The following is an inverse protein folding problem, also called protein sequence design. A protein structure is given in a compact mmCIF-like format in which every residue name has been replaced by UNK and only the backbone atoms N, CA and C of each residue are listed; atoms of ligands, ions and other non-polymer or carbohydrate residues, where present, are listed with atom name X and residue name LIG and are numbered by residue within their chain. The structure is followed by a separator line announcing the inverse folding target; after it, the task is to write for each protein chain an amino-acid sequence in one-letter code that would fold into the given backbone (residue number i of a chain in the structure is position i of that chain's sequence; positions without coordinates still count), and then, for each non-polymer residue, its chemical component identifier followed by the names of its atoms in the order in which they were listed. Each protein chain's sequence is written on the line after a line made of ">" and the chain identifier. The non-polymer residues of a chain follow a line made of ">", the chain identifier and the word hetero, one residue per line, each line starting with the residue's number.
data_IF_487574172682
#
_entry.id   IF_487574172682
#
_cell.length_a   1.000
_cell.length_b   1.000
_cell.length_c   1.000
_cell.angle_alpha   90.00
_cell.angle_beta   90.00
_cell.angle_gamma   90.00
#
_symmetry.space_group_name_H-M   'P 1'
#
loop_
_entity.id
_entity.type
_entity.pdbx_description
1 polymer ?
#
# COMPACT_ATOMS: atom_id res chain seq x y z
N UNK A 1 -13.52 -8.72 -59.34
CA UNK A 1 -13.31 -8.59 -57.70
C UNK A 1 -13.68 -6.80 -57.23
N UNK A 2 -14.60 -6.50 -56.72
CA UNK A 2 -15.24 -5.10 -56.64
C UNK A 2 -14.50 -4.19 -55.44
N UNK A 3 -13.86 -3.53 -55.97
CA UNK A 3 -12.74 -2.73 -55.71
C UNK A 3 -13.49 -1.85 -54.10
N UNK A 4 -14.51 -1.63 -54.01
CA UNK A 4 -15.65 -1.19 -53.20
C UNK A 4 -14.81 -2.30 -51.94
N UNK A 5 -15.18 -3.50 -51.79
CA UNK A 5 -15.13 -4.82 -50.86
C UNK A 5 -13.67 -4.89 -50.33
N UNK A 6 -12.76 -4.60 -50.81
CA UNK A 6 -11.10 -4.40 -50.37
C UNK A 6 -10.84 -2.82 -49.68
N UNK A 7 -11.74 -1.64 -50.06
CA UNK A 7 -12.37 -0.39 -49.27
C UNK A 7 -12.54 -0.42 -47.82
N UNK A 8 -13.50 -1.38 -47.85
CA UNK A 8 -14.71 -1.50 -46.87
C UNK A 8 -13.60 -2.56 -45.64
N UNK A 9 -12.96 -3.90 -46.31
CA UNK A 9 -11.89 -4.46 -45.27
C UNK A 9 -10.91 -3.96 -45.23
N UNK A 10 -9.96 -2.65 -45.77
CA UNK A 10 -9.03 -1.87 -45.30
C UNK A 10 -9.68 -1.09 -43.81
N UNK A 11 -10.78 -0.12 -44.24
CA UNK A 11 -11.34 0.89 -43.34
C UNK A 11 -11.75 -0.55 -41.94
N UNK A 12 -12.54 -1.53 -42.07
CA UNK A 12 -12.76 -2.05 -41.02
C UNK A 12 -11.45 -2.51 -39.81
N UNK A 13 -10.27 -2.98 -40.75
CA UNK A 13 -9.41 -3.53 -40.62
C UNK A 13 -8.44 -2.14 -39.20
N UNK A 14 -8.53 -1.03 -39.93
CA UNK A 14 -8.05 0.52 -39.47
C UNK A 14 -8.72 0.69 -38.11
N UNK A 15 -10.58 0.39 -38.15
CA UNK A 15 -11.36 0.75 -37.23
C UNK A 15 -11.46 -0.17 -35.98
N UNK A 16 -10.93 -1.54 -36.43
CA UNK A 16 -10.44 -2.08 -35.52
C UNK A 16 -9.35 -1.94 -34.79
N UNK A 17 -8.19 -1.83 -35.46
CA UNK A 17 -6.65 -1.49 -34.65
C UNK A 17 -6.90 -0.41 -34.00
N UNK A 18 -7.79 0.49 -34.07
CA UNK A 18 -7.90 1.98 -33.82
C UNK A 18 -9.01 2.24 -31.87
N UNK A 19 -10.08 1.01 -32.48
CA UNK A 19 -10.39 0.40 -31.25
C UNK A 19 -9.92 -0.37 -29.81
N UNK A 20 -9.05 -1.10 -30.92
CA UNK A 20 -7.89 -1.81 -29.99
C UNK A 20 -7.57 -1.06 -29.00
N UNK A 21 -6.60 0.23 -29.83
CA UNK A 21 -5.60 0.91 -28.97
C UNK A 21 -6.30 1.94 -28.19
N UNK A 22 -7.69 2.34 -28.01
CA UNK A 22 -8.69 3.20 -27.38
C UNK A 22 -9.01 2.47 -26.14
N UNK A 23 -9.50 1.17 -26.16
CA UNK A 23 -9.17 -0.22 -24.89
C UNK A 23 -8.03 -0.05 -24.45
N UNK A 24 -6.96 -0.21 -24.40
CA UNK A 24 -5.74 -0.18 -24.05
C UNK A 24 -5.50 1.36 -23.12
N UNK A 25 -5.88 2.66 -22.83
CA UNK A 25 -5.90 3.90 -22.38
C UNK A 25 -6.64 3.38 -21.25
N UNK A 26 -7.27 2.69 -21.03
CA UNK A 26 -7.99 2.33 -19.04
C UNK A 26 -7.15 2.95 -18.32
N UNK A 27 -7.67 3.50 -17.15
CA UNK A 27 -6.45 4.24 -16.12
C UNK A 27 -7.52 4.08 -15.11
N UNK A 28 -7.65 3.54 -13.69
CA UNK A 28 -7.84 3.68 -12.37
C UNK A 28 -7.14 4.43 -11.69
N UNK A 29 -7.05 5.78 -11.21
CA UNK A 29 -5.87 5.80 -9.99
C UNK A 29 -7.17 5.78 -8.58
N UNK A 30 -6.43 5.68 -7.30
CA UNK A 30 -7.05 5.61 -5.88
C UNK A 30 -5.70 6.09 -5.16
N UNK A 31 -6.42 6.95 -4.39
CA UNK A 31 -5.09 7.22 -3.41
C UNK A 31 -5.05 6.35 -1.87
N UNK A 32 -4.19 6.24 -0.95
CA UNK A 32 -3.83 5.82 0.16
C UNK A 32 -2.94 6.92 0.81
N UNK A 33 -3.54 7.47 2.22
CA UNK A 33 -3.26 7.89 3.47
C UNK A 33 -2.95 7.31 4.51
N UNK A 34 -1.83 7.12 4.59
CA UNK A 34 -1.89 6.22 5.94
C UNK A 34 -1.11 7.67 6.82
N UNK A 35 -2.17 8.28 8.25
CA UNK A 35 -2.44 9.43 9.04
C UNK A 35 -1.32 8.57 10.13
N UNK A 36 -0.31 8.97 10.46
CA UNK A 36 0.33 9.03 11.67
C UNK A 36 0.55 10.21 13.13
N UNK A 37 -0.43 9.68 14.06
CA UNK A 37 0.14 10.38 15.22
C UNK A 37 0.37 10.07 16.18
N UNK A 38 1.53 11.20 16.93
CA UNK A 38 1.88 10.77 18.29
C UNK A 38 0.99 11.45 19.45
N UNK A 39 0.50 11.24 20.82
CA UNK A 39 -0.05 11.96 21.49
C UNK A 39 0.47 13.85 21.82
N UNK A 40 1.68 13.67 21.30
CA UNK A 40 2.45 15.39 21.07
C UNK A 40 2.68 15.92 20.48
N UNK A 41 1.60 15.06 19.01
CA UNK A 41 1.78 15.62 17.48
C UNK A 41 2.89 16.14 17.24
N UNK A 42 4.17 16.13 17.82
CA UNK A 42 5.17 16.29 17.38
C UNK A 42 5.90 15.59 16.32
N UNK A 43 6.30 16.12 15.18
CA UNK A 43 7.14 16.22 14.14
C UNK A 43 8.47 15.47 14.29
N UNK A 44 9.25 15.73 15.15
CA UNK A 44 10.38 15.21 16.16
C UNK A 44 9.53 14.08 16.78
N UNK A 45 10.98 13.03 16.68
CA UNK A 45 11.20 11.74 17.11
C UNK A 45 10.51 12.02 19.03
N UNK A 46 9.35 11.50 19.44
CA UNK A 46 9.44 12.06 20.55
C UNK A 46 9.04 10.78 21.75
N UNK A 47 8.49 10.39 22.42
CA UNK A 47 9.11 9.39 23.66
C UNK A 47 8.07 7.75 23.20
N UNK A 48 7.02 9.06 22.96
CA UNK A 48 5.68 7.72 22.12
C UNK A 48 5.99 7.23 20.73
N UNK A 49 5.22 6.01 20.57
CA UNK A 49 5.00 5.46 19.16
C UNK A 49 4.11 6.20 18.47
N UNK A 50 3.71 6.98 17.49
CA UNK A 50 2.53 7.49 16.41
C UNK A 50 2.12 6.36 16.21
N UNK A 51 0.99 5.97 16.26
CA UNK A 51 -0.61 5.56 16.02
C UNK A 51 -0.89 6.05 14.36
N UNK A 52 -0.77 4.98 13.76
CA UNK A 52 -1.80 4.93 12.17
C UNK A 52 -2.96 4.82 12.36
N UNK A 53 -3.48 5.55 10.87
CA UNK A 53 -4.57 5.06 10.45
C UNK A 53 -4.70 5.26 9.04
N UNK A 54 -5.21 4.44 8.46
CA UNK A 54 -5.23 4.12 7.03
C UNK A 54 -6.56 5.10 6.52
N UNK A 55 -6.58 6.01 5.81
CA UNK A 55 -7.59 6.11 4.93
C UNK A 55 -7.56 6.11 3.10
N UNK A 56 -8.91 5.70 2.81
CA UNK A 56 -9.17 5.43 1.97
C UNK A 56 -9.73 6.31 0.88
N UNK A 57 -8.92 6.64 -0.27
CA UNK A 57 -8.80 7.75 -1.15
C UNK A 57 -9.44 7.70 -2.32
N UNK A 58 -10.61 7.90 -3.47
CA UNK A 58 -11.18 7.95 -4.49
C UNK A 58 -10.29 8.89 -5.41
N UNK A 59 -9.84 10.09 -5.04
CA UNK A 59 -9.19 10.85 -5.62
C UNK A 59 -8.00 11.70 -4.50
N UNK A 60 -6.92 11.97 -5.02
CA UNK A 60 -5.70 13.11 -3.91
C UNK A 60 -6.68 14.21 -3.28
N UNK A 61 -7.04 14.96 -3.71
CA UNK A 61 -8.04 16.10 -2.65
C UNK A 61 -8.89 15.92 -1.77
N UNK A 62 -9.57 14.89 -1.89
CA UNK A 62 -10.83 14.31 -0.67
C UNK A 62 -10.62 13.86 0.77
N UNK A 63 -11.54 13.94 0.90
CA UNK A 63 -11.40 13.54 2.53
C UNK A 63 -10.73 12.10 2.81
N UNK A 64 -11.27 11.35 2.22
CA UNK A 64 -11.64 9.99 2.02
C UNK A 64 -12.39 9.44 3.05
N UNK A 65 -12.12 7.85 3.66
CA UNK A 65 -12.59 6.81 4.27
C UNK A 65 -11.73 5.92 5.22
N UNK A 66 -11.93 6.73 6.60
CA UNK A 66 -10.23 6.38 7.51
C UNK A 66 -11.07 4.85 8.17
N UNK A 67 -9.95 4.07 8.38
CA UNK A 67 -10.24 2.60 9.24
C UNK A 67 -10.33 3.41 10.25
N UNK A 68 -11.58 2.00 11.16
CA UNK A 68 -12.57 2.03 12.33
C UNK A 68 -11.53 2.46 13.47
N UNK A 69 -10.43 1.88 13.54
CA UNK A 69 -9.14 1.64 14.76
C UNK A 69 -7.83 2.17 14.24
N UNK A 70 -7.24 2.70 15.12
CA UNK A 70 -5.95 3.15 14.80
C UNK A 70 -4.86 1.56 14.48
N UNK A 71 -4.03 1.29 13.74
CA UNK A 71 -3.07 0.54 13.41
C UNK A 71 -3.60 -0.67 12.79
N UNK A 72 -4.82 -0.82 12.10
CA UNK A 72 -5.46 -1.47 11.29
C UNK A 72 -4.94 -1.70 10.24
N UNK A 73 -4.41 -2.78 9.61
CA UNK A 73 -3.96 -3.50 8.97
C UNK A 73 -2.19 -2.95 9.16
N UNK A 74 -1.71 -2.72 9.90
CA UNK A 74 -0.17 -2.72 10.68
C UNK A 74 0.13 -3.66 11.52
N UNK A 75 1.34 -4.33 11.24
CA UNK A 75 2.08 -5.65 11.93
C UNK A 75 3.64 -5.29 12.27
N UNK A 76 4.13 -6.03 13.50
CA UNK A 76 5.25 -5.62 13.60
C UNK A 76 6.37 -6.40 12.72
N UNK A 77 7.50 -6.14 12.35
CA UNK A 77 8.36 -7.00 11.44
C UNK A 77 8.37 -8.52 12.19
N UNK A 78 8.77 -8.19 12.69
CA UNK A 78 9.64 -9.54 13.73
C UNK A 78 8.91 -10.67 14.84
N UNK A 79 7.30 -10.16 14.04
CA UNK A 79 6.28 -11.75 14.16
C UNK A 79 6.57 -12.91 13.97
N UNK A 80 7.33 -12.95 12.83
CA UNK A 80 7.65 -13.60 11.88
C UNK A 80 9.07 -14.65 12.40
N UNK A 81 9.65 -13.56 13.21
CA UNK A 81 11.23 -14.23 13.81
C UNK A 81 11.20 -14.99 14.86
N UNK A 82 10.20 -14.75 15.60
CA UNK A 82 9.42 -15.10 17.09
C UNK A 82 9.09 -16.46 16.77
N UNK A 83 8.40 -16.77 15.98
CA UNK A 83 7.75 -18.11 15.97
C UNK A 83 8.96 -19.28 15.20
N UNK A 84 10.22 -18.38 14.56
CA UNK A 84 11.05 -19.48 14.05
C UNK A 84 12.45 -19.71 14.94
N UNK A 85 12.79 -18.64 16.08
CA UNK A 85 13.53 -18.57 17.01
C UNK A 85 12.53 -19.51 18.22
N UNK A 86 11.15 -19.61 18.49
CA UNK A 86 10.31 -20.69 19.47
C UNK A 86 9.99 -22.14 19.33
N UNK A 87 11.08 -22.45 17.74
CA UNK A 87 10.99 -23.67 16.97
C UNK A 87 12.01 -24.05 17.54
N UNK A 88 12.98 -23.54 18.00
CA UNK A 88 14.98 -23.97 18.30
C UNK A 88 15.42 -23.48 19.25
N UNK A 89 15.28 -24.00 20.58
CA UNK A 89 15.77 -24.39 21.41
C UNK A 89 17.35 -24.06 21.85
N UNK A 90 18.12 -23.53 20.93
CA UNK A 90 19.51 -23.39 20.56
C UNK A 90 20.19 -22.20 21.55
N UNK A 91 20.82 -22.62 22.11
CA UNK A 91 21.52 -21.64 22.96
C UNK A 91 22.59 -20.48 22.69
N UNK A 92 22.90 -20.53 21.12
CA UNK A 92 23.42 -20.43 20.33
C UNK A 92 22.70 -19.12 19.75
N UNK A 93 21.43 -19.39 19.35
CA UNK A 93 20.94 -18.69 18.56
C UNK A 93 20.18 -17.51 19.83
N UNK A 94 20.53 -17.47 20.75
CA UNK A 94 19.91 -16.33 21.88
C UNK A 94 21.08 -15.39 21.97
N UNK A 95 22.24 -15.90 21.99
CA UNK A 95 23.21 -15.33 21.92
C UNK A 95 23.12 -14.23 20.77
N UNK A 96 23.25 -14.71 19.41
CA UNK A 96 22.89 -13.27 18.13
C UNK A 96 21.57 -12.53 18.35
N UNK A 97 20.77 -13.05 18.81
CA UNK A 97 19.48 -12.13 19.61
C UNK A 97 19.82 -10.85 20.48
N UNK A 98 20.74 -10.77 21.24
CA UNK A 98 21.10 -9.75 22.25
C UNK A 98 22.37 -8.92 21.50
N UNK A 99 22.77 -9.56 20.66
CA UNK A 99 23.73 -8.07 19.87
C UNK A 99 23.14 -7.32 18.97
N UNK A 100 21.77 -7.83 18.18
CA UNK A 100 21.03 -7.37 17.67
C UNK A 100 19.87 -7.02 18.46
N UNK A 101 19.80 -6.73 20.02
CA UNK A 101 19.29 -5.60 20.00
C UNK A 101 18.41 -4.41 19.63
N UNK A 102 19.28 -4.02 18.96
CA UNK A 102 19.04 -3.22 17.81
C UNK A 102 18.27 -3.82 16.68
N UNK A 103 16.96 -4.52 17.21
CA UNK A 103 16.00 -5.19 16.21
C UNK A 103 15.50 -3.87 15.89
N UNK A 104 15.62 -3.48 14.62
CA UNK A 104 15.05 -2.32 13.72
C UNK A 104 13.06 -2.57 13.84
N UNK A 105 13.14 -1.87 14.89
CA UNK A 105 11.39 -2.15 15.46
C UNK A 105 10.81 -1.27 13.94
N UNK A 106 10.62 -2.25 13.00
CA UNK A 106 9.53 -1.79 11.79
C UNK A 106 8.22 -2.09 12.21
N UNK A 107 7.47 -1.05 11.60
CA UNK A 107 6.13 -1.51 10.76
C UNK A 107 5.52 -1.67 10.01
N UNK A 108 5.16 -2.71 9.50
CA UNK A 108 4.45 -2.90 8.45
C UNK A 108 3.04 -2.66 7.71
N UNK A 109 2.48 -1.59 7.34
CA UNK A 109 0.63 -1.52 6.89
C UNK A 109 1.10 -1.68 5.64
N UNK A 110 -0.36 -2.33 5.36
CA UNK A 110 -1.12 -2.71 3.94
C UNK A 110 -1.90 -1.70 3.98
N UNK A 111 -1.81 -1.19 2.66
CA UNK A 111 -2.14 -0.43 1.98
C UNK A 111 -3.54 -0.25 1.07
N UNK A 112 -3.93 -1.78 0.99
CA UNK A 112 -4.96 -2.02 0.29
C UNK A 112 -4.94 -1.82 -0.97
N UNK A 113 -3.75 -2.34 -1.99
CA UNK A 113 -3.46 -1.96 -2.99
C UNK A 113 -3.36 -3.22 -4.17
N UNK A 114 -4.41 -3.95 -4.21
CA UNK A 114 -4.09 -5.39 -4.62
C UNK A 114 -3.75 -5.02 -6.27
N UNK A 115 -2.63 -6.00 -6.68
CA UNK A 115 -2.05 -5.58 -7.98
C UNK A 115 -1.88 -4.16 -9.02
N UNK A 116 -1.96 -3.32 -7.96
CA UNK A 116 -1.24 -1.98 -8.57
C UNK A 116 -0.02 -1.79 -8.57
N UNK A 117 0.16 -0.84 -9.49
CA UNK A 117 1.66 0.02 -9.89
C UNK A 117 1.35 1.36 -8.70
N UNK A 118 1.84 1.25 -7.41
CA UNK A 118 2.29 2.46 -6.70
C UNK A 118 3.27 3.86 -7.02
N UNK A 119 2.64 4.63 -6.88
CA UNK A 119 3.40 6.10 -6.64
C UNK A 119 3.68 7.14 -5.33
N UNK A 120 4.52 7.17 -4.93
CA UNK A 120 4.13 7.98 -3.62
C UNK A 120 3.84 9.28 -3.93
N UNK A 121 3.13 9.67 -3.52
CA UNK A 121 2.73 11.08 -3.47
C UNK A 121 3.02 11.73 -2.36
N UNK A 122 3.81 11.77 -1.87
CA UNK A 122 4.10 12.12 -0.57
C UNK A 122 5.28 13.28 -0.20
N UNK A 123 4.03 14.70 -0.24
CA UNK A 123 4.60 15.93 0.80
C UNK A 123 4.82 15.40 2.04
N UNK A 124 5.38 14.48 2.95
CA UNK A 124 5.83 14.66 3.83
C UNK A 124 6.74 16.08 3.72
N UNK A 125 6.71 16.95 4.44
CA UNK A 125 6.91 18.52 4.11
C UNK A 125 8.24 18.36 4.22
N UNK A 126 9.23 19.22 2.87
CA UNK A 126 10.50 18.60 2.69
C UNK A 126 11.48 18.82 4.03
N UNK A 127 11.72 18.14 4.60
CA UNK A 127 12.40 18.38 6.06
C UNK A 127 11.63 17.75 6.98
N UNK A 128 11.13 16.32 6.92
CA UNK A 128 10.63 15.93 8.42
C UNK A 128 11.88 15.24 8.92
N UNK A 129 12.35 15.74 9.81
CA UNK A 129 13.92 15.41 10.54
C UNK A 129 13.53 14.04 11.14
N UNK A 130 12.85 13.33 11.38
CA UNK A 130 12.59 12.00 12.14
C UNK A 130 12.33 10.87 11.03
N UNK A 131 11.75 11.41 9.15
CA UNK A 131 11.29 10.23 8.39
C UNK A 131 11.86 10.35 7.32
N UNK A 132 13.30 9.90 7.05
CA UNK A 132 13.64 9.91 5.77
C UNK A 132 13.32 8.27 4.88
N UNK A 133 13.20 8.83 3.60
CA UNK A 133 12.79 7.92 2.39
C UNK A 133 14.23 6.87 2.04
N UNK A 134 13.50 5.75 2.54
CA UNK A 134 14.62 4.55 2.64
C UNK A 134 15.66 4.60 3.36
N UNK A 135 15.85 5.30 4.60
CA UNK A 135 15.78 4.95 5.77
C UNK A 135 14.84 4.70 7.32
N UNK A 136 13.82 5.69 7.28
CA UNK A 136 12.97 5.69 8.41
C UNK A 136 11.51 5.37 7.85
N UNK A 137 11.48 5.04 6.60
CA UNK A 137 10.28 4.23 5.54
C UNK A 137 10.43 3.88 4.08
N UNK A 138 9.45 3.14 4.04
CA UNK A 138 9.58 3.02 2.52
C UNK A 138 8.24 1.95 1.98
N UNK A 139 8.20 1.77 0.80
CA UNK A 139 7.34 0.98 -0.24
C UNK A 139 8.22 -0.12 -0.23
N UNK A 140 6.53 -1.56 -0.07
CA UNK A 140 7.33 -2.93 -0.32
C UNK A 140 6.40 -3.49 -1.03
N UNK A 141 6.37 -4.62 -2.15
CA UNK A 141 5.20 -5.54 -3.00
C UNK A 141 5.36 -6.66 -2.00
N UNK A 142 4.50 -7.59 -1.60
CA UNK A 142 3.91 -8.83 -1.12
C UNK A 142 3.33 -9.83 -1.77
N UNK A 143 2.93 -10.68 -2.30
CA UNK A 143 1.91 -11.19 -2.86
C UNK A 143 0.65 -10.49 -3.78
N UNK A 144 1.19 -9.74 -4.64
CA UNK A 144 1.17 -8.19 -5.24
C UNK A 144 0.16 -7.57 -4.54
N UNK A 145 0.19 -7.24 -3.43
CA UNK A 145 0.09 -6.28 -2.50
C UNK A 145 0.79 -5.19 -2.02
N UNK A 146 0.55 -3.87 -1.52
CA UNK A 146 1.71 -2.79 -1.16
C UNK A 146 1.87 -2.70 -0.01
N UNK A 147 2.48 -2.22 0.92
CA UNK A 147 3.06 -2.37 1.78
C UNK A 147 3.85 -0.84 2.39
N UNK A 148 3.78 -0.31 3.13
CA UNK A 148 4.28 0.89 3.45
C UNK A 148 5.06 0.50 4.74
N UNK A 149 6.29 0.31 5.37
CA UNK A 149 7.04 0.42 6.03
C UNK A 149 7.53 1.56 6.64
N UNK A 150 7.46 1.44 8.02
CA UNK A 150 8.37 2.75 9.01
C UNK A 150 8.74 1.98 10.42
N UNK A 151 10.08 2.79 10.29
CA UNK A 151 11.00 2.03 11.37
C UNK A 151 11.81 3.74 12.20
N UNK A 152 12.51 2.98 13.16
CA UNK A 152 13.43 3.95 14.10
C UNK A 152 12.64 5.75 14.61
N UNK A 153 13.43 6.28 14.48
CA UNK A 153 12.30 7.71 14.47
C UNK A 153 11.39 8.07 14.33
N UNK A 154 11.32 7.68 12.71
CA UNK A 154 9.90 7.80 12.08
C UNK A 154 8.82 7.31 12.94
N UNK A 155 9.12 5.89 13.62
CA UNK A 155 8.18 5.51 14.63
C UNK A 155 7.52 6.35 15.03
N UNK A 156 7.87 6.95 15.89
CA UNK A 156 7.90 8.21 16.83
C UNK A 156 7.55 9.48 16.62
N UNK A 157 7.27 9.47 15.67
CA UNK A 157 6.70 10.81 15.28
C UNK A 157 5.23 10.86 13.96
N UNK A 158 4.90 12.04 14.51
CA UNK A 158 3.91 12.31 13.46
C UNK A 158 4.23 12.83 12.21
N UNK A 159 3.54 11.81 11.66
CA UNK A 159 3.75 12.24 9.80
C UNK A 159 2.74 10.96 9.38
N UNK A 160 2.16 11.76 7.62
CA UNK A 160 1.31 11.19 6.97
C UNK A 160 2.21 11.21 5.60
N UNK A 161 1.85 10.05 5.08
CA UNK A 161 2.35 9.43 4.21
C UNK A 161 1.28 8.86 3.19
N UNK A 162 0.95 9.40 1.51
CA UNK A 162 0.02 9.70 0.47
C UNK A 162 0.60 9.22 -0.24
N UNK A 163 0.28 7.40 -0.76
CA UNK A 163 0.77 6.86 -1.76
C UNK A 163 -0.74 6.43 -2.79
N UNK A 164 -0.06 6.80 -4.31
CA UNK A 164 -1.16 6.75 -4.70
C UNK A 164 -1.04 5.21 -5.39
N UNK A 165 -2.27 4.48 -6.07
CA UNK A 165 -2.03 3.12 -6.42
C UNK A 165 -3.27 3.39 -7.64
N UNK A 166 -2.33 2.50 -9.09
CA UNK A 166 -2.92 2.68 -10.36
C UNK A 166 -3.24 1.50 -10.85
N UNK A 167 -4.09 1.23 -11.34
CA UNK A 167 -4.64 -0.10 -12.10
C UNK A 167 -4.95 0.16 -13.55
N UNK A 168 -3.56 -0.42 -14.38
CA UNK A 168 -3.28 0.07 -15.68
C UNK A 168 -4.22 -1.28 -16.71
N UNK A 169 -5.24 -1.00 -17.85
CA UNK A 169 -5.63 -2.07 -18.45
C UNK A 169 -7.30 -2.57 -17.85
N UNK A 170 -7.55 -2.88 -18.78
CA UNK A 170 -9.45 -3.85 -18.38
C UNK A 170 -9.33 -4.67 -17.36
N UNK A 171 -8.33 -5.25 -17.58
CA UNK A 171 -8.18 -6.64 -16.75
C UNK A 171 -7.36 -6.45 -15.35
N UNK A 172 -7.29 -5.40 -15.11
CA UNK A 172 -6.91 -4.93 -13.85
C UNK A 172 -7.66 -4.60 -12.78
N UNK A 173 -8.39 -3.48 -13.76
CA UNK A 173 -9.25 -2.70 -13.43
C UNK A 173 -10.85 -4.10 -12.92
N UNK A 174 -11.14 -4.61 -13.81
CA UNK A 174 -12.04 -5.87 -13.76
C UNK A 174 -11.65 -6.25 -12.32
N UNK A 175 -10.69 -6.72 -11.94
CA UNK A 175 -9.78 -7.77 -10.94
C UNK A 175 -9.50 -6.60 -9.55
N UNK A 176 -10.22 -5.27 -9.89
CA UNK A 176 -9.84 -4.28 -8.73
C UNK A 176 -11.08 -4.20 -8.81
N UNK A 177 -12.39 -4.07 -9.49
CA UNK A 177 -13.77 -4.36 -8.91
C UNK A 177 -14.35 -5.61 -8.55
N UNK A 178 -14.01 -6.68 -8.82
CA UNK A 178 -14.70 -7.95 -8.83
C UNK A 178 -13.80 -7.73 -6.70
N UNK A 179 -12.38 -7.17 -6.74
CA UNK A 179 -11.87 -7.61 -5.68
C UNK A 179 -12.29 -6.44 -4.41
N UNK A 180 -12.27 -5.68 -4.96
CA UNK A 180 -13.12 -4.14 -4.29
C UNK A 180 -14.35 -3.84 -3.81
N UNK A 181 -14.82 -4.44 -5.20
CA UNK A 181 -16.53 -4.02 -5.15
C UNK A 181 -17.53 -5.57 -4.80
N UNK A 182 -16.83 -6.57 -5.13
CA UNK A 182 -17.79 -7.98 -5.66
C UNK A 182 -17.70 -8.59 -4.15
N UNK A 183 -16.02 -8.66 -3.54
CA UNK A 183 -15.99 -9.36 -2.13
C UNK A 183 -16.12 -8.30 -0.89
N UNK A 184 -15.80 -7.29 -1.32
CA UNK A 184 -15.63 -5.88 -0.21
C UNK A 184 -16.86 -5.57 -0.19
N UNK A 185 -18.49 -5.80 -0.10
CA UNK A 185 -19.08 -4.73 -0.41
C UNK A 185 -19.67 -3.20 0.40
N UNK A 186 -19.14 -3.40 1.26
CA UNK A 186 -18.36 -2.69 2.33
C UNK A 186 -17.01 -2.14 2.59
N UNK A 187 -16.58 -0.70 3.32
CA UNK A 187 -15.38 -0.69 3.89
C UNK A 187 -14.87 -1.50 4.91
N UNK A 188 -16.27 -1.66 5.88
CA UNK A 188 -15.96 -2.36 7.13
C UNK A 188 -15.18 -4.11 6.93
N UNK A 189 -15.60 -4.18 5.78
CA UNK A 189 -15.47 -5.88 5.32
C UNK A 189 -13.95 -5.77 4.95
N UNK A 190 -13.58 -5.02 3.98
CA UNK A 190 -12.23 -4.30 3.60
C UNK A 190 -11.43 -4.54 4.71
N UNK A 191 -11.96 -3.43 6.04
CA UNK A 191 -10.81 -3.15 7.15
C UNK A 191 -10.82 -4.31 7.61
N UNK A 192 -12.06 -5.03 8.03
CA UNK A 192 -11.89 -6.72 8.71
C UNK A 192 -10.74 -7.59 7.89
N UNK A 193 -11.29 -7.63 6.70
CA UNK A 193 -9.81 -8.40 5.99
C UNK A 193 -8.41 -8.21 6.17
N UNK A 194 -8.09 -6.46 6.43
CA UNK A 194 -6.70 -6.16 6.87
C UNK A 194 -6.37 -6.23 8.22
N UNK A 195 -7.53 -6.00 9.15
CA UNK A 195 -7.10 -7.00 10.32
C UNK A 195 -6.73 -8.39 10.54
N UNK A 196 -6.86 -9.49 9.40
CA UNK A 196 -6.61 -10.42 9.62
C UNK A 196 -5.36 -10.70 8.46
N UNK A 197 -4.82 -9.63 8.21
CA UNK A 197 -3.28 -9.60 7.42
C UNK A 197 -3.53 -10.72 6.09
N UNK A 198 -4.49 -10.95 5.22
CA UNK A 198 -4.66 -11.49 4.12
C UNK A 198 -5.21 -11.08 3.38
N UNK A 199 -5.12 -10.26 2.33
CA UNK A 199 -5.89 -9.63 1.12
C UNK A 199 -5.94 -10.67 -0.02
N UNK A 200 -5.85 -12.09 0.39
CA UNK A 200 -6.26 -13.08 -0.53
C UNK A 200 -7.65 -13.57 -0.92
#
# INVERSE_FOLDING_TARGET
>A
MNNNKIIYAKLFWIFFVLFQIILAQQELDQYRQLHCTTPDGLTKAGPDLAKCRLILKDKEVEKGREAPTDDLGCFAANEKLKEEINANNNKKTKKALNTNQKQQKRIICNLACPNASIWFHSPIEQGHKACFKGLGYGLEERENEWYIWRADKCLNSTATFTVGCKWKGKEAIQRFNILMKQKFPNDKALFEKLANGHLQ
#
